data_IF_176490000387
#
_entry.id   IF_176490000387
#
_cell.length_a   1.000
_cell.length_b   1.000
_cell.length_c   1.000
_cell.angle_alpha   90.00
_cell.angle_beta   90.00
_cell.angle_gamma   90.00
#
_symmetry.space_group_name_H-M   'P 1'
#
loop_
_entity.id
_entity.type
_entity.pdbx_description
1 polymer ?
#
# COMPACT_ATOMS: atom_id res chain seq x y z
N UNK A 1 -15.19 16.86 -19.67
CA UNK A 1 -14.14 16.22 -19.72
C UNK A 1 -12.59 15.81 -18.98
N UNK A 2 -12.10 17.18 -19.69
CA UNK A 2 -10.68 17.45 -18.97
C UNK A 2 -9.83 17.54 -17.76
N UNK A 3 -11.18 18.36 -16.85
CA UNK A 3 -11.47 17.98 -15.35
C UNK A 3 -11.33 16.56 -14.90
N UNK A 4 -12.37 15.89 -15.56
CA UNK A 4 -12.25 14.66 -14.50
C UNK A 4 -11.02 13.67 -14.89
N UNK A 5 -9.94 14.41 -16.13
CA UNK A 5 -8.63 13.47 -16.27
C UNK A 5 -8.10 14.29 -15.42
N UNK A 6 -8.28 14.98 -15.25
CA UNK A 6 -7.22 16.07 -13.98
C UNK A 6 -7.39 15.47 -12.71
N UNK A 7 -8.09 15.40 -12.12
CA UNK A 7 -8.86 14.91 -11.10
C UNK A 7 -7.95 13.40 -10.88
N UNK A 8 -8.46 12.69 -11.91
CA UNK A 8 -7.55 11.27 -12.22
C UNK A 8 -6.35 11.05 -11.90
N UNK A 9 -5.53 12.20 -12.36
CA UNK A 9 -4.34 11.92 -12.47
C UNK A 9 -3.57 12.44 -11.34
N UNK A 10 -4.31 13.70 -10.50
CA UNK A 10 -4.02 14.03 -9.31
C UNK A 10 -4.22 12.99 -8.45
N UNK A 11 -5.03 12.09 -8.48
CA UNK A 11 -5.40 10.59 -7.30
C UNK A 11 -4.45 9.79 -7.86
N UNK A 12 -4.05 9.82 -8.81
CA UNK A 12 -2.90 9.00 -8.93
C UNK A 12 -1.66 9.04 -7.95
N UNK A 13 -1.58 10.53 -8.80
CA UNK A 13 -0.10 10.92 -8.06
C UNK A 13 -0.35 10.94 -6.59
N UNK A 14 -1.17 11.39 -5.48
CA UNK A 14 -1.93 11.31 -4.27
C UNK A 14 -1.37 9.68 -4.02
N UNK A 15 -1.84 8.68 -4.46
CA UNK A 15 -1.39 7.44 -4.50
C UNK A 15 -0.12 6.68 -4.47
N UNK A 16 0.61 7.27 -5.44
CA UNK A 16 1.94 7.06 -5.79
C UNK A 16 2.90 7.20 -4.53
N UNK A 17 2.50 8.22 -3.03
CA UNK A 17 3.05 8.95 -2.58
C UNK A 17 2.25 8.42 -1.26
N UNK A 18 1.08 8.27 -1.23
CA UNK A 18 0.47 7.86 0.67
C UNK A 18 0.48 6.37 0.69
N UNK A 19 0.44 5.55 -0.89
CA UNK A 19 0.39 3.99 -0.44
C UNK A 19 1.82 3.22 0.27
N UNK A 20 3.50 4.18 -0.40
CA UNK A 20 4.43 3.98 0.05
C UNK A 20 4.68 3.18 1.45
N UNK A 21 4.09 5.14 1.63
CA UNK A 21 4.25 5.73 3.03
C UNK A 21 3.40 4.58 4.08
N UNK A 22 2.20 4.76 4.08
CA UNK A 22 1.36 3.61 4.19
C UNK A 22 1.96 2.00 4.48
N UNK A 23 2.05 1.64 3.24
CA UNK A 23 3.18 0.22 3.58
C UNK A 23 3.98 0.46 4.10
N UNK A 24 5.04 1.44 4.33
CA UNK A 24 6.30 1.54 5.08
C UNK A 24 6.15 1.16 6.92
N UNK A 25 5.20 2.51 6.96
CA UNK A 25 4.29 2.44 8.33
C UNK A 25 3.57 1.02 9.17
N UNK A 26 2.64 0.73 8.41
CA UNK A 26 2.69 -0.90 8.53
C UNK A 26 3.16 -1.98 8.80
N UNK A 27 4.38 -1.91 7.46
CA UNK A 27 5.21 -2.79 7.47
C UNK A 27 6.21 -3.19 8.76
N UNK A 28 6.67 -1.82 8.91
CA UNK A 28 7.18 -1.49 10.57
C UNK A 28 6.27 -1.75 11.76
N UNK A 29 5.64 -1.49 11.71
CA UNK A 29 4.49 -1.91 12.77
C UNK A 29 4.17 -3.36 13.11
N UNK A 30 3.75 -3.93 11.71
CA UNK A 30 4.18 -5.03 11.87
C UNK A 30 5.16 -6.56 11.72
N UNK A 31 6.34 -5.20 11.98
CA UNK A 31 7.53 -6.69 11.98
C UNK A 31 7.80 -7.15 10.52
N UNK A 32 6.86 -6.80 9.53
CA UNK A 32 7.67 -7.25 8.06
C UNK A 32 9.20 -7.21 8.02
N UNK A 33 9.89 -7.68 8.02
CA UNK A 33 11.36 -7.92 7.88
C UNK A 33 11.73 -6.91 6.52
N UNK A 34 10.84 -6.80 5.69
CA UNK A 34 11.38 -5.53 4.31
C UNK A 34 10.46 -4.41 4.27
N UNK A 35 10.62 -3.57 5.26
CA UNK A 35 9.96 -2.25 4.92
C UNK A 35 10.37 -1.35 3.93
N UNK A 36 11.42 -1.60 3.15
CA UNK A 36 11.99 -0.82 1.61
C UNK A 36 11.70 -1.28 0.92
N UNK A 37 11.11 -2.63 0.68
CA UNK A 37 10.84 -3.33 -0.76
C UNK A 37 9.42 -2.90 -0.69
N UNK A 38 8.73 -2.36 0.04
CA UNK A 38 7.15 -2.01 0.22
C UNK A 38 7.25 -0.29 -0.21
N UNK A 39 8.07 0.27 0.20
CA UNK A 39 8.38 1.45 -0.66
C UNK A 39 8.62 1.45 -1.81
N UNK A 40 9.23 0.65 -2.61
CA UNK A 40 9.60 0.27 -4.19
C UNK A 40 8.75 -0.20 -4.83
N UNK A 41 8.21 -1.15 -3.70
CA UNK A 41 6.73 -1.37 -4.73
C UNK A 41 5.45 -0.70 -4.80
N UNK A 42 5.65 0.32 -3.47
CA UNK A 42 4.58 1.60 -3.89
C UNK A 42 4.45 2.53 -4.83
N UNK A 43 5.71 2.52 -4.71
CA UNK A 43 6.32 4.11 -5.54
C UNK A 43 5.65 3.15 -7.76
N UNK A 44 6.19 1.82 -7.53
CA UNK A 44 6.34 1.50 -9.33
C UNK A 44 4.67 0.90 -9.46
N UNK A 45 3.76 0.72 -8.34
CA UNK A 45 2.83 -0.24 -8.43
C UNK A 45 1.90 -0.05 -7.41
N UNK A 46 1.31 0.87 -6.91
CA UNK A 46 0.81 1.33 -5.93
C UNK A 46 -0.68 0.22 -5.05
N UNK A 47 -1.33 0.07 -6.39
CA UNK A 47 -2.95 -0.90 -6.33
C UNK A 47 -2.04 -2.21 -5.95
N UNK A 48 -0.65 -2.32 -6.67
CA UNK A 48 -0.16 -4.20 -6.49
C UNK A 48 0.36 -4.35 -5.15
N UNK A 49 0.75 -3.21 -4.73
CA UNK A 49 2.05 -3.33 -3.79
C UNK A 49 0.83 -3.53 -2.35
N UNK A 50 -0.37 -2.58 -2.15
CA UNK A 50 -1.11 -2.28 -1.01
C UNK A 50 -2.09 -4.00 -1.48
N UNK A 51 -2.30 -4.37 -2.39
CA UNK A 51 -3.55 -6.01 -2.58
C UNK A 51 -2.04 -7.28 -2.26
N UNK A 52 -0.52 -6.65 -2.73
CA UNK A 52 0.43 -8.11 -1.70
C UNK A 52 0.33 -7.41 -0.56
N UNK A 53 0.39 -6.52 0.07
CA UNK A 53 0.87 -6.38 1.52
C UNK A 53 -0.65 -7.40 2.09
N UNK A 54 -2.07 -6.97 2.00
CA UNK A 54 -3.31 -7.64 2.16
C UNK A 54 -3.27 -8.98 1.89
N UNK A 55 -2.63 -9.44 1.05
CA UNK A 55 -2.30 -10.84 0.71
C UNK A 55 -1.79 -11.85 1.58
N UNK A 56 -0.07 -10.92 2.15
CA UNK A 56 0.93 -11.41 3.06
C UNK A 56 0.06 -11.04 4.47
N UNK A 57 -0.46 -10.46 5.12
CA UNK A 57 -0.90 -9.86 5.99
C UNK A 57 -2.15 -11.13 6.29
N UNK A 58 -3.05 -11.53 5.27
CA UNK A 58 -4.13 -12.94 5.03
C UNK A 58 -2.72 -14.33 5.32
N UNK A 59 -1.93 -14.10 4.52
CA UNK A 59 -1.63 -15.31 4.72
C UNK A 59 -0.51 -15.11 6.11
N UNK A 60 -0.40 -14.26 6.77
CA UNK A 60 0.80 -14.70 8.02
C UNK A 60 -0.41 -14.61 9.20
N UNK A 61 -1.81 -14.47 8.85
CA UNK A 61 -2.76 -15.06 9.85
C UNK A 61 -3.58 -13.55 10.94
N UNK A 62 -2.83 -12.60 10.33
CA UNK A 62 -3.12 -11.31 11.76
C UNK A 62 -4.28 -10.71 11.18
N UNK A 63 -5.09 -10.82 10.01
CA UNK A 63 -6.51 -10.53 9.84
C UNK A 63 -7.18 -10.84 10.34
N UNK A 64 -7.45 -12.35 10.80
CA UNK A 64 -8.40 -12.98 11.78
C UNK A 64 -8.50 -12.62 12.94
N UNK A 65 -6.84 -12.20 13.25
CA UNK A 65 -6.65 -11.55 14.78
C UNK A 65 -6.95 -10.19 15.48
N UNK A 66 -7.70 -9.41 14.33
CA UNK A 66 -7.63 -8.11 14.60
C UNK A 66 -9.53 -7.92 14.35
N UNK A 67 -10.29 -9.26 13.61
CA UNK A 67 -11.56 -8.93 13.64
C UNK A 67 -12.36 -9.57 14.61
N UNK A 68 -11.80 -10.35 16.08
CA UNK A 68 -12.36 -10.68 17.39
C UNK A 68 -12.45 -9.24 18.04
#
# INVERSE_FOLDING_TARGET
>A
MQAFSALFGFGILILRIAVPIYLYWRAKETQLPQPGWWILFGIFQPIGALMLYYIVDFIKGRTEEKAV
#
